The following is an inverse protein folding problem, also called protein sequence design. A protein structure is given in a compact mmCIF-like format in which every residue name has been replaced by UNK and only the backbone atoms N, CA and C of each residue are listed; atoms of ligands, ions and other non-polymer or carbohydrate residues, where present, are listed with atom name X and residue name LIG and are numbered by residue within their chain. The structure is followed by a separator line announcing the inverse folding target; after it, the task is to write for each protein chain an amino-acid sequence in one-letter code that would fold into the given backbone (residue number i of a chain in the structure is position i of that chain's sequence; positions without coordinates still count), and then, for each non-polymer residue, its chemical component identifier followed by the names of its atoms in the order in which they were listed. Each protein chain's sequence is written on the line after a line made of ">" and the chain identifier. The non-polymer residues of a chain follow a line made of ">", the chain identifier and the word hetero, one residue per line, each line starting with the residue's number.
data_IF_881398138452
#
_entry.id   IF_881398138452
#
_cell.length_a   1.000
_cell.length_b   1.000
_cell.length_c   1.000
_cell.angle_alpha   90.00
_cell.angle_beta   90.00
_cell.angle_gamma   90.00
#
_symmetry.space_group_name_H-M   'P 1'
#
loop_
_entity.id
_entity.type
_entity.pdbx_description
1 polymer ?
#
# COMPACT_ATOMS: atom_id res chain seq x y z
N UNK A 1 -17.63 -8.30 -35.45
CA UNK A 1 -17.13 -7.03 -36.04
C UNK A 1 -15.67 -6.76 -35.70
N UNK A 2 -14.85 -7.61 -36.97
CA UNK A 2 -13.24 -7.06 -36.49
C UNK A 2 -13.19 -5.21 -36.37
N UNK A 3 -11.98 -5.41 -35.38
CA UNK A 3 -12.20 -3.20 -34.97
C UNK A 3 -11.50 -2.91 -36.65
N UNK A 4 -11.69 -2.86 -37.46
CA UNK A 4 -10.83 -1.98 -38.46
C UNK A 4 -10.12 -0.45 -38.39
N UNK A 5 -9.26 -0.48 -37.15
CA UNK A 5 -8.84 0.96 -36.55
C UNK A 5 -7.21 0.42 -37.20
N UNK A 6 -6.81 1.94 -37.85
CA UNK A 6 -5.19 1.71 -38.27
C UNK A 6 -4.33 2.24 -37.24
N UNK A 7 -2.61 1.52 -37.50
CA UNK A 7 -1.89 1.39 -35.97
C UNK A 7 -1.97 3.17 -35.58
N UNK A 8 -2.35 4.26 -36.66
CA UNK A 8 -2.13 5.57 -36.40
C UNK A 8 -2.88 6.06 -36.00
N UNK A 9 -4.35 5.74 -36.19
CA UNK A 9 -5.84 6.00 -35.67
C UNK A 9 -5.69 5.17 -33.58
N UNK A 10 -5.40 4.05 -33.84
CA UNK A 10 -4.87 3.45 -31.85
C UNK A 10 -3.71 4.66 -31.49
N UNK A 11 -2.95 4.95 -32.12
CA UNK A 11 -2.02 5.64 -31.16
C UNK A 11 -2.29 7.15 -30.98
N UNK A 12 -2.93 8.08 -32.14
CA UNK A 12 -3.75 9.25 -31.97
C UNK A 12 -5.25 9.01 -31.00
N UNK A 13 -5.93 7.90 -30.61
CA UNK A 13 -6.89 7.60 -29.82
C UNK A 13 -6.06 7.95 -28.29
N UNK A 14 -4.35 6.70 -28.00
CA UNK A 14 -3.98 7.02 -27.29
C UNK A 14 -3.35 7.96 -26.21
N UNK A 15 -3.46 9.08 -27.55
CA UNK A 15 -2.48 10.23 -27.10
C UNK A 15 -3.78 11.17 -26.82
N UNK A 16 -4.77 10.93 -27.35
CA UNK A 16 -5.85 11.58 -26.31
C UNK A 16 -6.74 10.88 -25.80
N UNK A 17 -6.47 9.81 -24.99
CA UNK A 17 -6.93 9.10 -23.80
C UNK A 17 -6.42 10.12 -22.80
N UNK A 18 -7.32 10.75 -22.04
CA UNK A 18 -6.92 11.69 -21.07
C UNK A 18 -6.64 10.53 -20.12
N UNK A 19 -5.33 11.17 -18.54
CA UNK A 19 -4.90 10.46 -17.64
C UNK A 19 -5.87 11.01 -16.75
N UNK A 20 -7.17 10.80 -17.33
CA UNK A 20 -8.61 10.54 -16.64
C UNK A 20 -9.43 9.85 -15.92
N UNK A 21 -8.58 9.07 -15.32
CA UNK A 21 -8.83 7.74 -14.35
C UNK A 21 -7.77 7.70 -13.49
N UNK A 22 -6.82 8.27 -12.89
CA UNK A 22 -5.96 8.62 -12.21
C UNK A 22 -5.02 7.15 -12.26
N UNK A 23 -4.96 6.53 -12.66
CA UNK A 23 -5.21 5.29 -12.55
C UNK A 23 -3.34 4.52 -12.44
N UNK A 24 -2.31 5.73 -13.31
CA UNK A 24 -1.02 5.99 -13.03
C UNK A 24 -0.59 6.15 -11.80
N UNK A 25 -0.90 7.29 -11.06
CA UNK A 25 -1.03 8.08 -9.47
C UNK A 25 -1.53 6.72 -9.16
N UNK A 26 -2.63 6.23 -8.60
CA UNK A 26 -3.15 5.01 -7.78
C UNK A 26 -2.15 3.77 -7.94
N UNK A 27 -1.82 3.57 -9.03
CA UNK A 27 -0.59 2.51 -8.83
C UNK A 27 0.68 2.66 -8.52
N UNK A 28 0.96 3.99 -8.63
CA UNK A 28 2.10 4.65 -7.78
C UNK A 28 2.56 4.36 -6.70
N UNK A 29 1.15 4.92 -5.93
CA UNK A 29 0.79 4.40 -4.66
C UNK A 29 0.95 3.52 -4.31
N UNK A 30 1.06 2.24 -4.67
CA UNK A 30 0.70 1.33 -4.06
C UNK A 30 1.67 0.78 -3.09
N UNK A 31 1.80 -0.13 -2.40
CA UNK A 31 2.70 -0.77 -1.33
C UNK A 31 2.39 -2.11 -1.10
N UNK A 32 2.99 -3.28 -1.13
CA UNK A 32 2.53 -4.57 -0.49
C UNK A 32 3.83 -4.68 0.61
N UNK A 33 3.49 -5.40 1.69
CA UNK A 33 4.36 -5.40 2.78
C UNK A 33 4.57 -6.64 3.01
N UNK A 34 5.18 -7.35 3.17
CA UNK A 34 5.36 -8.87 4.85
C UNK A 34 6.32 -8.53 5.76
N UNK A 35 5.89 -9.38 6.92
CA UNK A 35 6.76 -9.85 7.99
C UNK A 35 6.97 -11.32 8.22
N UNK A 36 8.59 -10.87 8.94
CA UNK A 36 8.22 -12.38 9.46
C UNK A 36 8.72 -12.07 10.70
N UNK A 37 9.70 -13.30 11.76
CA UNK A 37 9.51 -12.73 12.84
C UNK A 37 10.38 -11.71 13.54
N UNK A 38 11.13 -11.34 12.83
CA UNK A 38 12.37 -9.76 12.97
C UNK A 38 12.44 -9.62 12.03
N UNK A 39 11.92 -9.25 10.69
CA UNK A 39 12.06 -8.61 9.59
C UNK A 39 10.97 -8.17 8.59
N UNK A 40 10.84 -7.46 8.42
CA UNK A 40 9.90 -6.36 7.84
C UNK A 40 10.24 -5.65 6.78
N UNK A 41 9.31 -6.15 5.27
CA UNK A 41 9.83 -5.72 3.75
C UNK A 41 8.51 -5.19 3.29
N UNK A 42 9.12 -3.68 2.52
CA UNK A 42 7.86 -3.29 2.07
C UNK A 42 8.50 -3.14 0.77
N UNK A 43 7.76 -3.11 -0.39
CA UNK A 43 7.95 -2.95 -1.76
C UNK A 43 6.55 -1.90 -2.89
N UNK A 44 7.47 -1.34 -3.79
CA UNK A 44 6.72 -0.83 -4.43
C UNK A 44 5.84 -2.05 -5.84
N UNK A 45 4.67 -1.30 -7.10
CA UNK A 45 4.48 -2.48 -7.49
C UNK A 45 5.18 -2.24 -8.93
N UNK A 46 6.41 -1.93 -8.69
CA UNK A 46 7.85 -2.31 -9.42
C UNK A 46 8.91 -3.20 -9.13
N UNK A 47 8.26 -3.64 -8.24
CA UNK A 47 9.17 -5.08 -7.34
C UNK A 47 10.42 -4.14 -6.61
N UNK A 48 10.53 -2.52 -6.58
CA UNK A 48 11.24 -2.33 -5.91
C UNK A 48 11.35 -2.13 -3.97
N UNK A 49 12.32 -2.69 -3.62
CA UNK A 49 12.39 -1.92 -2.26
C UNK A 49 12.47 -0.87 -1.63
N UNK A 50 11.20 -0.41 -0.94
CA UNK A 50 11.36 1.21 -0.64
C UNK A 50 10.71 1.16 0.68
N UNK A 51 10.88 -0.35 1.81
CA UNK A 51 11.59 -0.10 3.17
C UNK A 51 11.86 -1.83 3.95
N UNK A 52 12.80 -1.21 4.57
CA UNK A 52 12.97 -2.84 5.12
C UNK A 52 13.10 -2.18 6.50
N UNK A 53 12.99 -3.24 7.74
CA UNK A 53 12.71 -3.43 8.92
C UNK A 53 13.09 -4.29 9.52
N UNK A 54 14.64 -4.46 10.35
CA UNK A 54 15.32 -5.81 10.76
C UNK A 54 15.67 -5.17 12.32
N UNK A 55 14.76 -6.04 12.97
CA UNK A 55 14.79 -6.37 14.59
C UNK A 55 16.11 -6.59 14.77
N UNK A 56 16.48 -6.66 16.11
CA UNK A 56 17.64 -6.95 16.74
C UNK A 56 18.48 -8.55 16.85
N UNK A 57 17.03 -9.29 17.00
CA UNK A 57 16.98 -10.50 17.09
C UNK A 57 17.67 -11.38 15.64
N UNK A 58 17.05 -10.86 14.58
CA UNK A 58 17.43 -11.12 13.10
C UNK A 58 19.13 -10.78 12.64
N UNK A 59 19.46 -9.87 13.20
CA UNK A 59 21.18 -9.33 13.41
C UNK A 59 22.39 -10.86 14.26
N UNK A 60 21.39 -11.85 15.06
CA UNK A 60 22.05 -12.93 15.19
C UNK A 60 21.81 -14.17 14.67
N UNK A 61 21.08 -13.96 13.16
CA UNK A 61 21.14 -14.99 12.17
C UNK A 61 22.24 -14.85 11.53
N UNK A 62 22.23 -15.94 10.43
CA UNK A 62 23.78 -15.95 9.84
C UNK A 62 23.14 -14.92 8.62
N UNK A 63 24.22 -14.77 8.08
CA UNK A 63 24.23 -13.51 6.63
C UNK A 63 23.22 -14.17 5.65
N UNK A 64 23.58 -15.66 5.20
CA UNK A 64 22.90 -16.28 4.16
C UNK A 64 21.25 -16.36 4.43
N UNK A 65 21.12 -17.00 5.88
CA UNK A 65 19.26 -17.33 6.60
C UNK A 65 19.27 -15.43 6.70
N UNK A 66 19.49 -14.54 7.09
CA UNK A 66 18.86 -13.20 6.69
C UNK A 66 18.66 -13.01 5.51
N UNK A 67 19.36 -12.79 4.51
CA UNK A 67 18.95 -12.71 2.99
C UNK A 67 18.17 -13.70 2.50
N UNK A 68 18.07 -14.83 3.17
CA UNK A 68 16.96 -15.91 2.62
C UNK A 68 15.91 -15.44 3.03
N UNK A 69 15.77 -14.78 4.12
CA UNK A 69 14.42 -14.76 5.00
C UNK A 69 13.78 -13.06 4.22
N UNK A 70 14.74 -12.30 3.78
CA UNK A 70 14.53 -10.88 2.97
C UNK A 70 14.14 -11.47 1.42
N UNK A 71 14.30 -12.28 0.87
CA UNK A 71 14.23 -12.53 -0.64
C UNK A 71 13.00 -12.56 -0.47
N UNK A 72 12.89 -13.96 0.25
CA UNK A 72 11.37 -14.42 0.50
C UNK A 72 10.44 -13.14 0.95
N UNK A 73 10.21 -12.51 1.67
CA UNK A 73 9.18 -11.56 2.30
C UNK A 73 9.30 -10.66 1.46
N UNK A 74 10.25 -10.16 0.71
CA UNK A 74 10.19 -9.50 -1.12
C UNK A 74 9.36 -9.96 -1.83
N UNK A 75 9.81 -11.58 -2.51
CA UNK A 75 8.67 -12.29 -3.19
C UNK A 75 7.42 -11.75 -2.49
N UNK A 76 7.23 -12.33 -1.04
CA UNK A 76 6.01 -12.02 -0.70
C UNK A 76 5.19 -10.90 -0.86
N UNK A 77 5.53 -9.57 0.00
CA UNK A 77 5.48 -8.32 -0.37
C UNK A 77 4.75 -8.13 -2.17
N UNK A 78 5.71 -8.38 -2.85
CA UNK A 78 5.45 -8.40 -4.20
C UNK A 78 4.04 -8.82 -4.40
N UNK A 79 4.10 -10.22 -4.59
CA UNK A 79 2.19 -10.80 -4.68
C UNK A 79 1.48 -10.14 -3.88
N UNK A 80 1.71 -9.62 -2.64
CA UNK A 80 0.72 -8.52 -2.23
C UNK A 80 0.13 -7.46 -2.93
N UNK A 81 1.56 -6.58 -3.28
CA UNK A 81 1.38 -5.52 -4.01
C UNK A 81 0.54 -5.71 -5.30
N UNK A 82 0.78 -6.53 -6.11
CA UNK A 82 0.48 -7.31 -7.61
C UNK A 82 -1.21 -7.70 -7.25
N UNK A 83 -1.59 -8.43 -6.13
CA UNK A 83 -3.10 -8.55 -5.91
C UNK A 83 -4.05 -6.68 -5.72
N UNK A 84 -2.66 -6.19 -4.79
CA UNK A 84 -3.68 -5.04 -4.71
C UNK A 84 -3.96 -4.39 -6.03
N UNK A 85 -3.06 -4.25 -6.82
CA UNK A 85 -2.69 -3.32 -8.07
C UNK A 85 -3.94 -3.98 -9.46
N UNK A 86 -4.09 -5.80 -9.31
CA UNK A 86 -5.41 -6.43 -9.79
C UNK A 86 -6.69 -5.38 -9.29
N UNK A 87 -6.55 -5.09 -8.20
CA UNK A 87 -8.13 -4.26 -7.60
C UNK A 87 -8.19 -2.79 -8.10
N UNK A 88 -7.05 -2.56 -7.86
CA UNK A 88 -6.79 -1.12 -9.39
C UNK A 88 -7.29 -1.16 -10.25
N UNK A 89 -6.79 -1.93 -11.05
CA UNK A 89 -7.18 -2.20 -12.64
C UNK A 89 -8.31 -2.66 -12.93
N UNK A 90 -9.46 -3.40 -12.02
CA UNK A 90 -11.05 -3.71 -12.16
C UNK A 90 -11.32 -2.45 -11.91
N UNK A 91 -11.32 -1.71 -11.04
CA UNK A 91 -11.81 -0.52 -10.75
C UNK A 91 -11.46 1.37 -11.81
N UNK A 92 -10.57 0.67 -12.17
CA UNK A 92 -9.87 1.52 -13.23
C UNK A 92 -10.24 1.15 -15.30
N UNK A 93 -10.48 -0.08 -15.28
CA UNK A 93 -10.36 -0.61 -16.75
C UNK A 93 -11.79 -1.51 -17.10
N UNK A 94 -12.13 -1.96 -18.10
CA UNK A 94 -12.65 -3.27 -18.57
C UNK A 94 -12.39 -4.37 -17.09
N UNK A 95 -13.46 -5.46 -16.68
CA UNK A 95 -12.82 -5.97 -16.31
C UNK A 95 -12.76 -7.19 -17.27
N UNK A 96 -12.54 -7.52 -18.03
CA UNK A 96 -11.54 -8.12 -19.23
C UNK A 96 -10.17 -8.07 -19.20
N UNK A 97 -10.04 -6.42 -18.93
CA UNK A 97 -8.42 -6.62 -19.19
C UNK A 97 -7.75 -7.06 -17.53
N UNK A 98 -8.49 -6.71 -16.52
CA UNK A 98 -7.93 -7.02 -15.47
C UNK A 98 -7.74 -8.44 -14.98
N UNK A 99 -8.68 -9.19 -15.70
CA UNK A 99 -8.65 -10.89 -15.36
C UNK A 99 -7.80 -11.50 -16.63
N UNK A 100 -7.26 -10.79 -17.91
CA UNK A 100 -6.53 -10.91 -18.40
C UNK A 100 -5.21 -10.46 -18.15
N UNK A 101 -4.89 -9.34 -17.37
CA UNK A 101 -3.77 -9.54 -16.93
C UNK A 101 -3.73 -10.49 -15.60
N UNK A 102 -4.41 -10.52 -14.49
CA UNK A 102 -4.72 -11.68 -13.73
C UNK A 102 -4.11 -13.23 -14.02
N UNK A 103 -4.83 -13.61 -14.83
CA UNK A 103 -4.10 -14.69 -15.52
C UNK A 103 -3.07 -15.23 -15.96
N UNK A 104 -2.36 -14.23 -16.75
CA UNK A 104 -1.00 -13.41 -16.96
C UNK A 104 -0.03 -13.83 -16.14
N UNK A 105 -0.53 -13.09 -15.03
CA UNK A 105 0.26 -12.90 -13.76
C UNK A 105 0.50 -14.22 -12.74
N UNK A 106 -0.55 -15.57 -13.30
CA UNK A 106 -0.61 -16.95 -12.44
C UNK A 106 -0.90 -16.26 -10.95
N UNK A 107 -1.85 -14.96 -10.96
CA UNK A 107 -2.24 -14.70 -9.28
C UNK A 107 -3.35 -15.13 -8.97
N UNK A 108 -3.94 -16.39 -8.96
CA UNK A 108 -4.59 -16.95 -7.77
C UNK A 108 -5.11 -16.05 -6.78
N UNK A 109 -6.12 -15.71 -6.87
CA UNK A 109 -7.17 -15.69 -5.46
C UNK A 109 -7.28 -16.76 -4.34
N UNK A 110 -5.84 -16.33 -3.66
CA UNK A 110 -6.14 -16.74 -2.10
C UNK A 110 -6.51 -15.90 -1.51
N UNK A 111 -7.18 -16.48 -0.73
CA UNK A 111 -7.66 -15.22 0.46
C UNK A 111 -5.95 -14.77 0.69
N UNK A 112 -6.47 -13.67 0.91
CA UNK A 112 -5.22 -12.84 2.14
C UNK A 112 -6.18 -13.18 3.36
N UNK A 113 -5.81 -14.13 4.27
CA UNK A 113 -6.00 -13.83 5.78
C UNK A 113 -5.61 -12.49 6.25
N UNK A 114 -6.78 -11.24 6.12
CA UNK A 114 -6.41 -10.01 6.80
C UNK A 114 -5.58 -10.61 8.09
N UNK A 115 -4.50 -10.10 8.16
CA UNK A 115 -3.75 -10.42 9.68
C UNK A 115 -4.55 -8.79 10.17
N UNK A 116 -5.59 -9.31 11.19
CA UNK A 116 -5.87 -8.18 12.03
C UNK A 116 -4.89 -7.91 12.69
N UNK A 117 -4.05 -6.90 12.04
CA UNK A 117 -3.41 -6.10 13.31
C UNK A 117 -4.18 -5.74 14.84
N UNK A 118 -4.15 -7.37 15.97
CA UNK A 118 -4.23 -6.59 17.17
C UNK A 118 -4.63 -5.80 17.56
N UNK A 119 -5.91 -5.07 17.77
CA UNK A 119 -6.37 -4.01 18.34
C UNK A 119 -5.47 -3.90 20.15
N UNK A 120 -4.22 -3.31 20.41
CA UNK A 120 -3.62 -3.60 21.69
C UNK A 120 -3.92 -2.54 22.33
N UNK A 121 -5.51 -2.67 22.98
CA UNK A 121 -5.94 -1.73 23.70
C UNK A 121 -4.68 -1.92 25.17
N UNK A 122 -3.63 -1.01 24.68
CA UNK A 122 -3.00 -0.72 26.13
C UNK A 122 -3.54 0.58 26.95
N UNK A 123 -4.02 0.04 28.02
CA UNK A 123 -5.04 0.89 29.23
C UNK A 123 -3.59 1.54 30.05
N UNK A 124 -3.13 2.69 29.79
CA UNK A 124 -2.57 3.71 30.60
C UNK A 124 -2.90 4.34 31.29
N UNK A 125 -3.32 3.95 32.56
CA UNK A 125 -3.78 4.75 33.79
C UNK A 125 -2.85 5.97 33.59
N UNK A 126 -3.71 7.50 33.05
CA UNK A 126 -2.92 8.45 33.85
C UNK A 126 -4.20 9.16 34.82
N UNK A 127 -3.81 9.61 36.23
CA UNK A 127 -4.30 9.80 36.93
C UNK A 127 -5.05 11.40 36.83
N UNK A 128 -6.26 11.23 36.46
CA UNK A 128 -7.15 12.84 36.38
C UNK A 128 -6.62 13.79 37.38
N UNK A 129 -6.06 14.81 36.86
CA UNK A 129 -6.37 16.31 38.36
C UNK A 129 -7.18 17.28 37.04
N UNK A 130 -8.09 17.49 38.27
CA UNK A 130 -8.94 18.11 37.92
C UNK A 130 -8.36 19.74 37.56
N UNK A 131 -8.82 20.24 36.33
CA UNK A 131 -8.97 21.64 35.78
C UNK A 131 -9.71 22.55 36.75
N UNK A 132 -9.78 23.89 37.50
CA UNK A 132 -10.94 24.34 38.00
C UNK A 132 -11.69 25.12 37.09
N UNK A 133 -12.82 25.42 36.99
CA UNK A 133 -13.69 26.19 36.31
C UNK A 133 -13.30 27.84 35.73
N UNK A 134 -14.33 28.28 34.50
CA UNK A 134 -14.62 28.83 34.07
C UNK A 134 -15.04 29.87 34.86
N UNK A 135 -14.54 30.87 34.90
CA UNK A 135 -15.06 31.99 35.26
C UNK A 135 -14.39 33.79 34.81
N UNK A 136 -15.95 33.71 34.12
CA UNK A 136 -15.84 35.00 33.45
C UNK A 136 -15.64 35.85 33.94
N UNK A 137 -14.82 37.47 34.21
CA UNK A 137 -14.61 38.35 34.28
C UNK A 137 -13.50 39.30 33.52
N UNK A 138 -14.17 39.88 32.47
CA UNK A 138 -14.23 41.41 32.05
C UNK A 138 -13.35 41.67 32.39
N UNK A 139 -12.10 42.37 31.49
CA UNK A 139 -11.03 43.56 31.48
C UNK A 139 -10.79 44.29 30.17
N UNK A 140 -11.31 45.15 29.80
CA UNK A 140 -11.26 46.12 28.74
C UNK A 140 -9.65 46.37 28.13
N UNK A 141 -9.50 46.69 27.08
CA UNK A 141 -8.16 46.84 26.27
C UNK A 141 -8.86 48.40 25.69
N UNK A 142 -8.18 49.03 26.58
CA UNK A 142 -8.31 50.70 26.37
C UNK A 142 -7.05 50.93 24.65
N UNK A 143 -7.23 50.99 23.72
CA UNK A 143 -6.27 51.63 23.10
C UNK A 143 -5.66 52.76 23.31
N UNK A 144 -4.42 52.87 23.10
CA UNK A 144 -3.64 54.53 23.02
C UNK A 144 -2.83 54.38 21.66
#
# INVERSE_FOLDING_TARGET
>A
MEDERTIDELIEIAEEIPEKLGLAEGMAGLRGTAAGEHVSVTVDVQGKLVGLEIGEDALRQTPEALAAEISRLSASAGNAVLRKGIDVLRAGTTPAIAEAIREQLGITEEPAEAEELGESTSDATTERRPAPPDDEEFFTLQRA
#
